data_IF_478661296122
#
_entry.id   IF_478661296122
#
_cell.length_a   1.000
_cell.length_b   1.000
_cell.length_c   1.000
_cell.angle_alpha   90.00
_cell.angle_beta   90.00
_cell.angle_gamma   90.00
#
_symmetry.space_group_name_H-M   'P 1'
#
loop_
_entity.id
_entity.type
_entity.pdbx_description
1 polymer ?
#
# COMPACT_ATOMS: atom_id res chain seq x y z
N UNK A 1 -3.78 9.12 -14.23
CA UNK A 1 -2.95 7.77 -13.60
C UNK A 1 -2.17 8.38 -12.31
N UNK A 2 -2.75 7.87 -11.03
CA UNK A 2 -2.38 8.53 -9.71
C UNK A 2 -1.18 7.25 -9.27
N UNK A 3 -0.18 8.02 -8.58
CA UNK A 3 0.40 6.92 -7.73
C UNK A 3 0.53 6.78 -6.25
N UNK A 4 0.74 5.80 -5.85
CA UNK A 4 0.19 5.54 -4.28
C UNK A 4 1.86 4.63 -3.79
N UNK A 5 1.47 4.63 -2.51
CA UNK A 5 2.62 3.29 -1.55
C UNK A 5 1.75 2.58 -0.85
N UNK A 6 1.64 1.57 -0.71
CA UNK A 6 1.20 0.78 0.24
C UNK A 6 2.17 0.14 1.37
N UNK A 7 1.97 0.04 2.62
CA UNK A 7 2.48 -0.71 3.32
C UNK A 7 2.02 -2.15 3.50
N UNK A 8 3.06 -3.42 3.69
CA UNK A 8 3.02 -4.75 3.88
C UNK A 8 4.10 -5.26 4.96
N UNK A 9 3.63 -6.30 5.75
CA UNK A 9 4.53 -6.68 6.39
C UNK A 9 5.47 -7.79 6.02
N UNK A 10 6.70 -8.41 5.50
CA UNK A 10 6.99 -9.78 4.59
C UNK A 10 6.64 -10.39 5.69
N UNK A 11 7.09 -10.41 6.86
CA UNK A 11 6.67 -12.09 7.70
C UNK A 11 4.71 -12.26 7.36
N UNK A 12 4.16 -11.30 7.05
CA UNK A 12 2.94 -12.06 6.88
C UNK A 12 2.35 -12.06 5.70
N UNK A 13 2.61 -11.24 4.58
CA UNK A 13 2.62 -10.67 3.44
C UNK A 13 3.24 -9.94 2.94
N UNK A 14 4.69 -10.46 1.74
CA UNK A 14 5.49 -10.17 1.38
C UNK A 14 5.23 -10.32 -0.42
N UNK A 15 5.80 -9.03 -0.77
CA UNK A 15 5.69 -8.88 -2.53
C UNK A 15 6.10 -10.45 -3.06
N UNK A 16 7.12 -11.36 -2.97
CA UNK A 16 6.61 -12.71 -2.85
C UNK A 16 5.13 -13.76 -3.18
N UNK A 17 4.68 -13.62 -1.78
CA UNK A 17 3.51 -13.91 -1.68
C UNK A 17 2.32 -13.11 -2.82
N UNK A 18 2.40 -11.69 -2.92
CA UNK A 18 1.80 -11.72 -3.95
C UNK A 18 1.84 -12.52 -5.08
N UNK A 19 3.33 -12.35 -5.46
CA UNK A 19 3.57 -12.77 -6.90
C UNK A 19 3.15 -13.95 -7.08
N UNK A 20 3.11 -14.91 -5.93
CA UNK A 20 2.60 -16.58 -5.63
C UNK A 20 1.16 -16.82 -6.07
N UNK A 21 0.17 -15.37 -5.73
CA UNK A 21 -1.46 -15.34 -5.32
C UNK A 21 -1.67 -15.68 -7.14
N UNK A 22 -3.00 -16.50 -6.95
CA UNK A 22 -3.73 -16.86 -7.86
C UNK A 22 -3.39 -15.13 -9.22
N UNK A 23 -3.82 -15.26 -10.63
CA UNK A 23 -3.24 -14.03 -11.60
C UNK A 23 -2.06 -13.00 -10.76
N UNK A 24 -1.29 -13.46 -9.36
CA UNK A 24 -0.47 -12.38 -9.06
C UNK A 24 -1.59 -11.26 -8.71
N UNK A 25 -2.96 -11.32 -7.95
CA UNK A 25 -3.54 -10.56 -7.50
C UNK A 25 -3.73 -10.84 -5.86
N UNK A 26 -4.10 -9.50 -4.95
CA UNK A 26 -4.71 -9.49 -3.69
C UNK A 26 -5.46 -8.76 -3.51
N UNK A 27 -6.82 -8.84 -2.65
CA UNK A 27 -7.13 -8.00 -1.66
C UNK A 27 -6.58 -7.14 -0.71
N UNK A 28 -6.45 -6.32 -1.06
CA UNK A 28 -5.67 -5.31 0.23
C UNK A 28 -6.81 -4.87 1.43
N UNK A 29 -6.77 -5.99 2.31
CA UNK A 29 -7.83 -5.89 3.31
C UNK A 29 -7.11 -5.13 4.75
N UNK A 30 -7.71 -5.43 5.50
CA UNK A 30 -7.11 -5.43 7.11
C UNK A 30 -6.59 -3.46 7.22
N UNK A 31 -7.08 -2.66 6.31
CA UNK A 31 -6.82 -1.14 6.70
C UNK A 31 -7.86 -0.51 7.68
N UNK A 32 -7.25 -0.23 8.75
CA UNK A 32 -7.94 0.77 10.14
C UNK A 32 -7.92 1.59 10.13
N UNK A 33 -6.91 2.44 9.29
CA UNK A 33 -7.15 3.72 9.77
C UNK A 33 -7.99 4.38 8.57
N UNK A 34 -9.06 5.59 9.09
CA UNK A 34 -9.65 6.46 8.33
C UNK A 34 -9.45 7.34 7.01
N UNK A 35 -8.23 7.73 7.20
CA UNK A 35 -7.41 8.14 6.41
C UNK A 35 -6.90 7.60 5.34
N UNK A 36 -5.83 6.58 5.40
CA UNK A 36 -5.54 5.65 4.40
C UNK A 36 -7.30 4.72 3.81
N UNK A 37 -8.14 4.56 4.70
CA UNK A 37 -9.14 3.78 4.02
C UNK A 37 -9.67 5.17 2.78
N UNK A 38 -9.89 6.31 3.22
CA UNK A 38 -10.63 7.41 2.10
C UNK A 38 -9.63 7.51 1.45
N UNK A 39 -7.92 7.57 1.09
CA UNK A 39 -7.21 7.88 0.08
C UNK A 39 -7.90 6.45 -0.67
N UNK A 40 -7.86 5.18 -0.29
CA UNK A 40 -8.75 4.12 -1.12
C UNK A 40 -9.94 4.73 -1.78
N UNK A 41 -10.62 4.87 -1.43
CA UNK A 41 -12.16 5.24 -1.59
C UNK A 41 -12.03 6.26 -2.69
N UNK A 42 -11.68 7.37 -1.95
CA UNK A 42 -11.86 8.24 -2.70
C UNK A 42 -10.88 8.91 -3.96
N UNK A 43 -9.89 8.10 -3.82
CA UNK A 43 -8.56 8.47 -4.88
C UNK A 43 -7.96 7.61 -5.82
N UNK A 44 -8.12 6.15 -5.52
CA UNK A 44 -7.73 5.08 -6.25
C UNK A 44 -8.65 4.78 -6.87
N UNK A 45 -7.63 4.42 -8.54
CA UNK A 45 -8.52 4.60 -9.62
C UNK A 45 -7.79 2.84 -10.37
N UNK A 46 -8.56 2.22 -11.13
CA UNK A 46 -8.24 0.92 -12.10
C UNK A 46 -6.87 1.30 -12.62
N UNK A 47 -5.91 0.95 -12.97
CA UNK A 47 -4.93 1.13 -13.60
C UNK A 47 -3.62 2.10 -12.58
N UNK A 48 -3.92 2.88 -11.78
CA UNK A 48 -3.00 3.53 -10.66
C UNK A 48 -1.72 2.46 -10.06
N UNK A 49 -0.56 3.41 -10.20
CA UNK A 49 0.46 2.03 -9.88
C UNK A 49 0.83 2.30 -8.23
N UNK A 50 1.41 1.50 -8.11
CA UNK A 50 1.55 1.23 -6.44
C UNK A 50 2.78 0.60 -6.29
N UNK A 51 3.80 1.77 -5.48
CA UNK A 51 5.31 1.05 -4.26
C UNK A 51 4.52 0.20 -3.42
N UNK A 52 5.29 -1.26 -3.58
CA UNK A 52 5.04 -1.99 -2.58
C UNK A 52 6.36 -1.58 -1.99
N UNK A 53 5.79 -1.47 -0.20
CA UNK A 53 6.74 -0.94 1.04
C UNK A 53 6.66 -1.99 1.85
N UNK A 54 8.16 -2.65 2.12
CA UNK A 54 7.88 -3.54 3.33
C UNK A 54 8.66 -2.70 4.28
N UNK A 55 7.23 -2.92 5.58
CA UNK A 55 7.83 -2.41 6.98
C UNK A 55 7.78 -3.37 7.99
N UNK A 56 7.72 -3.18 9.27
CA UNK A 56 8.28 -4.16 9.98
C UNK A 56 8.79 -4.63 10.03
N UNK A 57 10.38 -4.78 9.60
CA UNK A 57 11.24 -5.67 9.54
C UNK A 57 12.64 -5.19 9.45
N UNK A 58 13.85 -6.17 9.39
CA UNK A 58 15.02 -5.27 9.08
C UNK A 58 15.36 -4.98 8.47
N UNK A 59 15.22 -4.78 6.96
CA UNK A 59 15.61 -4.25 5.94
C UNK A 59 14.05 -3.29 5.11
N UNK A 60 13.34 -2.39 5.53
CA UNK A 60 12.15 -1.79 5.31
C UNK A 60 12.59 -0.69 3.86
N UNK A 61 11.76 -0.59 3.09
CA UNK A 61 11.35 0.01 2.06
C UNK A 61 10.82 -0.20 0.74
N UNK A 62 11.04 0.11 -0.50
CA UNK A 62 10.55 -0.08 -1.37
C UNK A 62 10.93 -1.49 -2.22
N UNK A 63 10.36 -2.29 -2.50
CA UNK A 63 10.58 -3.65 -3.06
C UNK A 63 10.17 -3.59 -4.28
N UNK A 64 8.85 -3.29 -4.79
CA UNK A 64 8.30 -3.41 -6.15
C UNK A 64 6.98 -2.32 -6.67
N UNK A 65 7.19 -3.31 -7.37
CA UNK A 65 5.77 -1.91 -8.06
C UNK A 65 4.39 -2.99 -8.01
N UNK A 66 2.91 -2.32 -8.16
CA UNK A 66 2.06 -2.92 -7.94
C UNK A 66 0.72 -2.26 -8.98
N UNK A 67 -0.13 -2.59 -9.34
CA UNK A 67 -1.06 -1.59 -9.96
C UNK A 67 -2.39 -2.10 -9.19
N UNK A 68 -3.54 -0.87 -9.44
CA UNK A 68 -5.41 -1.05 -8.48
C UNK A 68 -5.47 -1.98 -9.94
N UNK A 69 -6.38 -3.02 -9.54
CA UNK A 69 -7.39 -3.93 -10.80
C UNK A 69 -8.69 -3.91 -9.85
N UNK A 70 -9.02 -3.43 -9.23
CA UNK A 70 -10.44 -3.11 -8.79
C UNK A 70 -10.40 -2.16 -7.48
N UNK A 71 -11.90 -1.51 -8.15
CA UNK A 71 -11.45 0.26 -7.09
C UNK A 71 -11.99 -0.40 -5.27
N UNK A 72 -12.11 0.89 -4.69
CA UNK A 72 -12.54 0.38 -3.40
C UNK A 72 -13.91 -0.24 -2.98
N UNK A 73 -13.79 -1.07 -2.71
CA UNK A 73 -14.93 -2.08 -1.73
C UNK A 73 -14.96 -2.41 -0.73
N UNK A 74 -16.11 -3.17 -0.44
CA UNK A 74 -16.44 -3.16 1.12
C UNK A 74 -15.66 -4.39 1.66
N UNK A 75 -14.71 -4.37 2.81
CA UNK A 75 -13.66 -5.10 3.37
C UNK A 75 -14.06 -6.43 3.87
N UNK A 76 -14.27 -7.44 3.56
CA UNK A 76 -15.21 -8.90 4.04
C UNK A 76 -14.62 -9.22 5.98
N UNK A 77 -12.86 -8.80 5.91
CA UNK A 77 -12.33 -9.70 6.94
C UNK A 77 -12.91 -8.38 8.03
N UNK A 78 -13.30 -7.35 7.65
CA UNK A 78 -14.18 -6.47 8.93
C UNK A 78 -15.57 -7.07 9.51
N UNK A 79 -16.51 -8.32 9.03
CA UNK A 79 -17.76 -8.71 9.37
C UNK A 79 -17.28 -10.70 9.88
N UNK A 80 -16.11 -10.90 9.33
CA UNK A 80 -15.88 -11.95 10.24
C UNK A 80 -15.16 -11.88 11.55
N UNK A 81 -16.61 -12.31 12.47
CA UNK A 81 -15.65 -12.23 14.28
C UNK A 81 -14.45 -13.36 14.48
N UNK A 82 -13.92 -14.10 13.37
CA UNK A 82 -13.06 -14.45 13.36
C UNK A 82 -11.43 -14.01 12.87
N UNK A 83 -11.62 -13.39 12.09
CA UNK A 83 -10.94 -12.11 11.42
C UNK A 83 -9.99 -11.77 12.78
N UNK A 84 -8.76 -11.69 12.16
CA UNK A 84 -8.07 -10.39 13.43
C UNK A 84 -8.24 -8.65 12.71
N UNK A 85 -8.96 -8.87 11.78
CA UNK A 85 -9.54 -7.26 11.55
C UNK A 85 -10.85 -7.32 12.09
N UNK A 86 -11.40 -8.06 12.76
CA UNK A 86 -12.81 -8.07 13.12
C UNK A 86 -13.47 -6.96 13.76
N UNK A 87 -14.67 -6.08 12.87
CA UNK A 87 -14.97 -4.95 13.60
C UNK A 87 -16.56 -5.03 14.05
N UNK A 88 -16.90 -5.26 15.28
CA UNK A 88 -18.37 -6.08 15.83
C UNK A 88 -19.26 -4.51 15.21
N UNK A 89 -18.85 -3.67 14.98
CA UNK A 89 -19.60 -2.19 15.09
C UNK A 89 -19.54 -1.78 13.27
N UNK A 90 -19.05 -2.56 12.36
CA UNK A 90 -18.83 -2.24 10.76
C UNK A 90 -20.13 -3.13 10.45
N UNK A 91 -20.79 -2.24 9.72
CA UNK A 91 -22.57 -2.96 8.97
C UNK A 91 -22.03 -3.17 7.34
N UNK A 92 -22.32 -4.16 7.33
CA UNK A 92 -22.52 -4.61 5.93
C UNK A 92 -23.32 -3.87 5.10
N UNK A 93 -24.78 -3.47 5.59
CA UNK A 93 -25.29 -2.37 4.82
C UNK A 93 -24.66 -1.11 4.25
N UNK A 94 -23.55 -0.96 5.08
CA UNK A 94 -23.19 0.30 5.67
C UNK A 94 -21.56 -0.04 5.65
N UNK A 95 -20.63 -0.26 5.06
CA UNK A 95 -18.93 -0.89 5.60
C UNK A 95 -18.26 0.32 5.72
N UNK A 96 -17.92 -0.01 6.85
CA UNK A 96 -16.61 1.08 7.30
C UNK A 96 -15.47 0.76 7.00
N UNK A 97 -15.25 0.15 6.93
CA UNK A 97 -13.82 -0.35 5.58
C UNK A 97 -13.80 -1.08 4.69
N UNK A 98 -13.03 -0.73 3.77
CA UNK A 98 -13.05 -0.73 2.11
C UNK A 98 -11.46 -1.38 1.97
N UNK A 99 -11.60 -2.56 0.89
CA UNK A 99 -10.17 -2.64 0.58
C UNK A 99 -10.14 -2.21 -1.30
N UNK A 100 -9.16 -2.53 -1.62
CA UNK A 100 -8.77 -2.33 -3.18
C UNK A 100 -8.07 -4.09 -3.70
N UNK A 101 -8.61 -4.30 -4.81
CA UNK A 101 -7.46 -5.23 -5.16
C UNK A 101 -6.07 -4.77 -6.21
N UNK A 102 -4.77 -4.78 -5.29
CA UNK A 102 -3.62 -5.01 -6.11
C UNK A 102 -2.98 -6.33 -7.09
N UNK A 103 -2.40 -5.54 -8.29
CA UNK A 103 -1.60 -6.97 -8.77
C UNK A 103 -0.29 -6.41 -9.11
N UNK A 104 0.50 -7.57 -9.09
CA UNK A 104 1.73 -7.63 -9.06
C UNK A 104 2.39 -6.96 -10.42
N UNK A 105 2.94 -6.09 -10.46
CA UNK A 105 3.87 -5.66 -11.88
C UNK A 105 5.13 -6.02 -11.80
N UNK A 106 6.11 -5.83 -11.40
CA UNK A 106 7.68 -6.11 -11.28
C UNK A 106 7.66 -6.07 -9.62
N UNK A 107 8.86 -6.62 -9.54
CA UNK A 107 9.94 -6.65 -8.18
C UNK A 107 11.34 -5.53 -9.02
N UNK A 108 11.24 -5.12 -7.63
CA UNK A 108 13.07 -4.48 -7.93
C UNK A 108 14.04 -5.10 -7.50
N UNK A 109 14.84 -4.73 -8.36
CA UNK A 109 16.56 -5.60 -8.30
C UNK A 109 16.98 -5.71 -6.52
N UNK A 110 16.91 -4.59 -6.03
CA UNK A 110 17.12 -4.73 -4.76
C UNK A 110 16.03 -3.72 -3.93
N UNK A 111 15.86 -3.84 -2.80
CA UNK A 111 15.18 -3.29 -2.10
C UNK A 111 15.48 -1.96 -1.79
N UNK A 112 14.95 -0.80 -2.32
CA UNK A 112 14.90 0.50 -2.26
C UNK A 112 14.82 1.12 -0.60
N UNK A 113 16.14 1.11 0.45
CA UNK A 113 16.20 1.21 1.38
C UNK A 113 15.40 2.45 2.08
N UNK A 114 15.04 2.27 3.23
CA UNK A 114 13.91 3.83 3.73
C UNK A 114 15.39 4.60 4.11
N UNK A 115 16.78 4.00 4.31
CA UNK A 115 17.70 4.93 4.26
C UNK A 115 18.41 6.20 3.23
N UNK A 116 17.86 4.71 2.18
CA UNK A 116 18.06 5.81 0.78
C UNK A 116 17.08 7.33 0.29
N UNK A 117 15.74 6.28 0.61
CA UNK A 117 14.73 7.36 0.98
C UNK A 117 15.21 9.17 1.00
N UNK A 118 15.58 8.46 2.73
CA UNK A 118 15.98 9.62 3.50
C UNK A 118 17.13 10.31 3.24
N UNK A 119 17.95 9.75 2.86
CA UNK A 119 19.22 10.55 2.30
C UNK A 119 18.92 11.54 1.39
N UNK A 120 18.20 11.27 0.50
CA UNK A 120 17.03 11.81 -1.15
C UNK A 120 15.95 12.86 -0.55
N UNK A 121 15.76 13.26 0.85
CA UNK A 121 14.76 13.85 1.38
C UNK A 121 14.27 14.69 0.57
N UNK A 122 15.47 15.83 0.18
CA UNK A 122 14.99 16.90 -0.57
C UNK A 122 14.70 17.01 -1.90
N UNK A 123 14.75 15.77 -2.56
CA UNK A 123 14.62 15.80 -4.06
C UNK A 123 13.18 15.17 -3.87
N UNK A 124 12.86 13.94 -2.90
CA UNK A 124 11.20 13.68 -2.66
C UNK A 124 10.65 14.90 -1.93
N UNK A 125 10.63 16.29 -1.45
CA UNK A 125 9.70 17.16 -0.99
C UNK A 125 9.08 16.57 0.24
N UNK A 126 8.14 17.25 0.05
CA UNK A 126 7.40 16.93 1.43
C UNK A 126 6.86 15.64 1.05
N UNK A 127 7.18 14.49 0.70
CA UNK A 127 6.83 12.87 0.89
C UNK A 127 6.49 12.69 2.38
N UNK A 128 5.14 12.16 2.63
CA UNK A 128 3.95 12.08 3.42
C UNK A 128 5.36 10.71 3.43
N UNK A 129 5.76 9.85 3.49
CA UNK A 129 6.47 8.38 4.14
C UNK A 129 7.36 9.16 5.27
N UNK A 130 8.03 10.15 5.04
CA UNK A 130 9.24 10.41 5.31
C UNK A 130 9.06 11.52 6.31
N UNK A 131 7.47 12.27 7.07
CA UNK A 131 7.27 12.70 8.05
C UNK A 131 7.88 12.43 9.08
N UNK A 132 7.98 13.03 10.30
CA UNK A 132 7.91 12.51 11.89
C UNK A 132 6.30 12.49 12.21
N UNK A 133 6.39 11.14 12.96
CA UNK A 133 5.27 10.20 12.97
C UNK A 133 4.15 9.82 12.54
N UNK A 134 4.59 10.10 11.11
CA UNK A 134 3.53 8.84 10.05
C UNK A 134 3.42 7.75 10.27
N UNK A 135 2.33 7.29 10.56
CA UNK A 135 0.99 6.04 11.06
C UNK A 135 0.51 5.46 9.61
N UNK A 136 0.43 6.27 8.42
CA UNK A 136 -0.58 5.93 7.36
C UNK A 136 0.28 4.79 6.71
N UNK A 137 -0.54 3.48 6.61
CA UNK A 137 -0.03 2.11 5.62
C UNK A 137 -0.35 2.25 3.75
N UNK A 138 -1.65 3.74 3.96
CA UNK A 138 -1.43 4.05 2.39
C UNK A 138 -0.85 4.99 2.00
N UNK A 139 0.02 5.97 1.45
CA UNK A 139 0.05 7.13 0.94
C UNK A 139 -0.50 7.42 -0.45
N UNK A 140 -0.46 8.97 -0.56
CA UNK A 140 -0.57 9.46 -1.98
C UNK A 140 1.13 9.52 -3.10
N UNK A 141 1.53 9.56 -3.96
CA UNK A 141 2.78 9.81 -4.32
C UNK A 141 2.76 10.68 -5.39
N UNK A 142 2.90 11.71 -5.00
CA UNK A 142 3.42 12.57 -6.52
C UNK A 142 3.82 12.29 -7.36
N UNK A 143 3.69 12.40 -9.08
CA UNK A 143 4.23 12.10 -10.07
C UNK A 143 5.91 12.42 -10.33
N UNK A 144 6.30 13.53 -9.31
CA UNK A 144 7.47 13.99 -9.19
C UNK A 144 8.24 12.91 -8.09
N UNK A 145 7.84 12.66 -7.38
CA UNK A 145 8.55 11.78 -6.27
C UNK A 145 8.14 10.43 -7.00
N UNK A 146 7.11 9.90 -7.49
CA UNK A 146 7.27 8.69 -8.60
C UNK A 146 8.55 8.45 -9.25
N UNK A 147 8.50 9.32 -9.93
CA UNK A 147 10.01 9.89 -10.85
C UNK A 147 10.99 9.59 -10.61
N UNK A 148 11.49 10.14 -9.08
CA UNK A 148 12.49 10.82 -8.23
C UNK A 148 12.82 9.20 -7.66
N UNK A 149 11.86 8.67 -7.23
CA UNK A 149 12.32 6.98 -6.55
C UNK A 149 12.11 6.31 -7.94
N UNK A 150 11.84 5.82 -8.44
CA UNK A 150 12.13 4.95 -9.92
C UNK A 150 13.69 5.10 -10.29
N UNK A 151 14.20 6.70 -10.41
CA UNK A 151 15.71 6.65 -10.78
C UNK A 151 17.00 6.62 -9.54
N UNK A 152 16.19 6.18 -8.48
CA UNK A 152 17.43 5.32 -7.68
C UNK A 152 17.10 3.68 -7.39
N UNK A 153 16.06 3.76 -8.19
CA UNK A 153 15.94 1.87 -7.96
C UNK A 153 17.63 1.59 -8.94
#
# INVERSE_FOLDING_TARGET
>A
MQHWLMKTEPGTFGIDDLMGRPKQTEPWYGIRNYTARNFMRDGMKNGDQVFLYHSSCPETGIVGIGKVVKEAYPDSSAFDPKSEWFDPKSDPANPRWLMVDVKFVRKFKQVLLLQTLRAHAEALGDFALLRKGNRLSILPVTTEQWNTILALE
#
